data_IF_285740197466
#
_entry.id   IF_285740197466
#
_cell.length_a   1.000
_cell.length_b   1.000
_cell.length_c   1.000
_cell.angle_alpha   90.00
_cell.angle_beta   90.00
_cell.angle_gamma   90.00
#
_symmetry.space_group_name_H-M   'P 1'
#
loop_
_entity.id
_entity.type
_entity.pdbx_description
1 polymer ?
#
# COMPACT_ATOMS: atom_id res chain seq x y z
N UNK A 1 0.25 7.28 -31.19
CA UNK A 1 0.43 5.99 -31.61
C UNK A 1 1.88 5.56 -31.20
N UNK A 2 1.43 4.52 -30.07
CA UNK A 2 2.16 3.53 -29.38
C UNK A 2 1.68 2.55 -28.73
N UNK A 3 0.76 1.59 -29.46
CA UNK A 3 0.22 0.98 -29.17
C UNK A 3 1.41 -0.51 -28.62
N UNK A 4 2.06 -0.24 -27.39
CA UNK A 4 2.80 -1.74 -27.23
C UNK A 4 1.69 -2.98 -26.73
N UNK A 5 1.40 -3.43 -27.80
CA UNK A 5 0.74 -5.14 -27.86
C UNK A 5 1.24 -5.85 -27.15
N UNK A 6 1.10 -6.64 -25.87
CA UNK A 6 1.68 -7.79 -25.67
C UNK A 6 0.87 -8.90 -25.96
N UNK A 7 0.70 -10.19 -26.77
CA UNK A 7 -0.29 -10.61 -27.02
C UNK A 7 -0.97 -10.70 -25.95
N UNK A 8 -1.88 -11.13 -25.34
CA UNK A 8 -2.98 -11.69 -24.33
C UNK A 8 -2.83 -10.88 -23.06
N UNK A 9 -2.16 -9.77 -22.65
CA UNK A 9 -2.12 -9.01 -21.90
C UNK A 9 -3.79 -8.07 -21.63
N UNK A 10 -4.52 -8.08 -20.57
CA UNK A 10 -5.54 -7.00 -20.62
C UNK A 10 -4.97 -5.41 -20.88
N UNK A 11 -6.01 -4.85 -21.66
CA UNK A 11 -5.76 -3.07 -22.57
C UNK A 11 -5.62 -2.20 -21.60
N UNK A 12 -4.72 -1.70 -21.31
CA UNK A 12 -4.02 -0.69 -19.97
C UNK A 12 -4.68 0.81 -21.34
N UNK A 13 -5.01 1.82 -20.21
CA UNK A 13 -5.70 3.14 -20.57
C UNK A 13 -5.13 3.90 -19.57
N UNK A 14 -4.56 5.68 -20.09
CA UNK A 14 -4.32 6.61 -19.40
C UNK A 14 -5.23 7.38 -18.80
N UNK A 15 -5.96 7.38 -17.68
CA UNK A 15 -6.68 8.29 -17.13
C UNK A 15 -6.27 9.37 -16.69
N UNK A 16 -6.83 10.42 -16.72
CA UNK A 16 -7.21 11.97 -15.92
C UNK A 16 -7.79 12.14 -14.58
N UNK A 17 -7.14 11.62 -13.81
CA UNK A 17 -7.56 11.84 -12.28
C UNK A 17 -7.86 13.30 -11.93
N UNK A 18 -7.63 14.31 -11.89
CA UNK A 18 -8.36 15.13 -11.41
C UNK A 18 -10.01 15.59 -12.63
N UNK A 19 -9.59 15.20 -13.98
CA UNK A 19 -11.31 15.12 -14.42
C UNK A 19 -12.16 14.56 -13.72
N UNK A 20 -11.56 13.07 -13.52
CA UNK A 20 -12.87 11.96 -13.01
C UNK A 20 -13.21 12.73 -11.41
N UNK A 21 -12.46 13.20 -10.73
CA UNK A 21 -12.43 13.73 -9.67
C UNK A 21 -13.63 14.79 -9.69
N UNK A 22 -13.16 16.04 -10.64
CA UNK A 22 -14.11 16.87 -10.93
C UNK A 22 -15.81 16.42 -11.58
N UNK A 23 -15.91 15.32 -12.40
CA UNK A 23 -16.82 15.21 -12.83
C UNK A 23 -17.55 13.97 -11.93
N UNK A 24 -16.96 13.29 -10.94
CA UNK A 24 -17.63 12.96 -9.82
C UNK A 24 -18.26 13.85 -8.50
N UNK A 25 -17.60 14.91 -8.62
CA UNK A 25 -18.11 15.98 -7.06
C UNK A 25 -19.13 16.53 -8.17
N UNK A 26 -19.13 17.21 -9.47
CA UNK A 26 -20.19 17.79 -10.46
C UNK A 26 -21.49 16.84 -10.16
N UNK A 27 -21.28 15.52 -9.85
CA UNK A 27 -22.68 14.83 -9.73
C UNK A 27 -23.36 14.37 -8.46
N UNK A 28 -22.72 14.93 -7.75
CA UNK A 28 -22.79 14.99 -6.34
C UNK A 28 -21.90 13.58 -5.90
N UNK A 29 -21.35 12.69 -6.42
CA UNK A 29 -21.44 11.04 -6.01
C UNK A 29 -20.03 11.13 -4.85
N UNK A 30 -20.12 10.00 -4.24
CA UNK A 30 -19.19 9.70 -3.26
C UNK A 30 -18.16 8.64 -3.75
N UNK A 31 -16.72 8.70 -3.23
CA UNK A 31 -15.67 7.71 -3.39
C UNK A 31 -16.66 6.20 -3.50
N UNK A 32 -16.98 5.85 -2.54
CA UNK A 32 -17.48 5.21 -2.24
C UNK A 32 -18.71 4.45 -3.26
N UNK A 33 -19.46 5.16 -3.63
CA UNK A 33 -20.27 5.17 -4.92
C UNK A 33 -19.08 4.66 -6.17
N UNK A 34 -18.83 5.41 -6.65
CA UNK A 34 -17.78 4.77 -7.58
C UNK A 34 -17.50 3.89 -7.54
N UNK A 35 -16.72 3.34 -6.40
CA UNK A 35 -15.90 2.33 -5.66
C UNK A 35 -16.75 0.76 -6.07
N UNK A 36 -17.86 0.58 -5.77
CA UNK A 36 -18.83 0.36 -5.78
C UNK A 36 -19.38 0.04 -7.00
N UNK A 37 -19.24 0.65 -7.94
CA UNK A 37 -19.70 0.82 -9.12
C UNK A 37 -18.83 0.25 -10.42
N UNK A 38 -17.45 0.50 -10.13
CA UNK A 38 -16.64 -0.07 -10.65
C UNK A 38 -15.96 -1.47 -10.11
N UNK A 39 -16.14 -1.77 -9.23
CA UNK A 39 -15.96 -3.10 -8.25
C UNK A 39 -14.52 -2.87 -7.88
N UNK A 40 -14.14 -2.04 -7.26
CA UNK A 40 -12.99 -1.28 -6.52
C UNK A 40 -13.38 -1.07 -5.34
N UNK A 41 -12.33 -0.76 -4.84
CA UNK A 41 -11.63 -0.71 -3.39
C UNK A 41 -12.25 1.43 -3.35
N UNK A 42 -12.41 1.96 -2.12
CA UNK A 42 -12.30 3.58 -2.04
C UNK A 42 -11.46 3.98 -1.87
N UNK A 43 -9.84 3.12 -1.76
CA UNK A 43 -9.04 3.51 -1.84
C UNK A 43 -8.33 3.46 -2.87
N UNK A 44 -8.89 2.38 -4.02
CA UNK A 44 -8.53 2.76 -5.83
C UNK A 44 -8.88 3.83 -6.20
N UNK A 45 -9.93 4.42 -5.57
CA UNK A 45 -10.78 5.36 -6.62
C UNK A 45 -10.04 6.50 -5.97
N UNK A 46 -9.54 6.74 -4.92
CA UNK A 46 -8.96 7.46 -4.33
C UNK A 46 -7.27 8.18 -4.99
N UNK A 47 -6.87 6.71 -5.32
CA UNK A 47 -5.88 6.60 -6.13
C UNK A 47 -5.90 7.12 -7.03
N UNK A 48 -6.86 6.71 -8.48
CA UNK A 48 -6.90 7.20 -9.36
C UNK A 48 -7.33 8.74 -9.46
N UNK A 49 -7.69 9.23 -8.67
CA UNK A 49 -8.18 10.90 -8.62
C UNK A 49 -7.18 11.77 -8.10
N UNK A 50 -6.13 11.28 -7.37
CA UNK A 50 -5.09 11.85 -6.79
C UNK A 50 -3.87 11.59 -8.09
N UNK A 51 -3.85 11.16 -9.10
CA UNK A 51 -2.57 11.14 -10.32
C UNK A 51 -1.66 10.29 -9.83
N UNK A 52 -2.04 9.12 -8.81
CA UNK A 52 -1.10 8.50 -8.11
C UNK A 52 -1.40 7.06 -8.77
N UNK A 53 -1.68 6.61 -9.44
CA UNK A 53 -2.19 5.54 -10.76
C UNK A 53 -3.11 6.02 -12.41
N UNK A 54 -2.43 6.79 -12.48
CA UNK A 54 -2.70 6.88 -14.17
C UNK A 54 -2.97 5.95 -15.19
N UNK A 55 -2.71 4.85 -15.17
CA UNK A 55 -2.40 3.43 -15.93
C UNK A 55 -3.51 2.92 -15.33
N UNK A 56 -4.63 2.39 -15.93
CA UNK A 56 -5.78 1.33 -15.47
C UNK A 56 -6.29 0.50 -16.49
N UNK A 57 -6.72 -0.41 -16.18
CA UNK A 57 -7.58 -1.74 -17.15
C UNK A 57 -8.63 -1.24 -17.70
N UNK A 58 -8.96 -0.97 -19.22
CA UNK A 58 -9.75 -0.66 -19.71
C UNK A 58 -10.74 -0.80 -19.75
N UNK A 59 -11.26 -1.97 -19.12
CA UNK A 59 -12.75 -2.19 -18.76
C UNK A 59 -12.91 -1.62 -17.51
N UNK A 60 -12.33 -1.35 -16.68
CA UNK A 60 -12.37 0.10 -15.37
C UNK A 60 -12.68 1.04 -15.33
N UNK A 61 -11.49 1.56 -16.76
CA UNK A 61 -12.05 3.11 -17.70
C UNK A 61 -13.53 3.17 -18.44
N UNK A 62 -14.00 1.55 -18.60
CA UNK A 62 -15.04 1.84 -19.32
C UNK A 62 -16.25 1.68 -18.10
N UNK A 63 -15.70 0.94 -17.10
CA UNK A 63 -17.40 1.27 -16.00
C UNK A 63 -16.99 2.33 -15.20
N UNK A 64 -15.83 2.97 -15.15
CA UNK A 64 -15.93 4.36 -14.50
C UNK A 64 -16.54 5.74 -15.33
N UNK A 65 -16.08 5.54 -16.38
CA UNK A 65 -17.10 6.27 -17.58
C UNK A 65 -18.84 6.07 -17.73
N UNK A 66 -18.83 4.70 -17.57
CA UNK A 66 -20.35 4.44 -17.68
C UNK A 66 -20.66 4.86 -15.89
N UNK A 67 -20.40 4.78 -15.08
CA UNK A 67 -20.66 5.16 -14.14
C UNK A 67 -20.78 7.15 -13.56
N UNK A 68 -20.09 7.47 -14.37
CA UNK A 68 -19.98 8.67 -14.22
C UNK A 68 -20.98 9.65 -15.89
N UNK A 69 -21.60 8.73 -16.42
CA UNK A 69 -22.35 8.68 -17.59
C UNK A 69 -21.61 10.07 -18.76
N UNK A 70 -20.39 9.60 -19.14
CA UNK A 70 -19.30 10.10 -20.14
C UNK A 70 -18.87 9.01 -20.75
N UNK A 71 -18.14 9.55 -21.82
CA UNK A 71 -17.81 8.68 -22.88
C UNK A 71 -15.93 8.62 -22.04
N UNK A 72 -15.37 7.47 -22.73
CA UNK A 72 -14.45 6.65 -22.11
C UNK A 72 -13.37 7.98 -22.49
N UNK A 73 -12.91 8.39 -23.51
CA UNK A 73 -11.93 9.51 -24.11
C UNK A 73 -12.61 11.05 -23.36
N UNK A 74 -13.33 11.19 -22.36
CA UNK A 74 -13.53 12.12 -21.89
C UNK A 74 -12.85 12.13 -20.28
N UNK A 75 -12.56 10.41 -20.40
CA UNK A 75 -11.45 9.99 -18.89
C UNK A 75 -10.21 10.26 -19.03
N UNK A 76 -9.39 10.21 -20.26
CA UNK A 76 -8.52 10.02 -20.87
C UNK A 76 -7.67 11.20 -20.33
N UNK A 77 -6.29 11.09 -20.14
CA UNK A 77 -5.38 12.01 -20.61
C UNK A 77 -4.87 12.29 -21.96
N UNK A 78 -5.46 13.58 -21.89
CA UNK A 78 -5.03 14.23 -23.53
C UNK A 78 -3.50 15.00 -23.37
N UNK A 79 -2.46 14.77 -24.29
CA UNK A 79 -1.67 15.25 -24.67
C UNK A 79 -1.25 16.66 -24.37
N UNK A 80 -2.51 17.47 -24.28
CA UNK A 80 -2.75 19.22 -25.04
C UNK A 80 -3.56 19.63 -23.36
N UNK A 81 -3.42 19.91 -22.20
CA UNK A 81 -4.18 20.57 -21.23
C UNK A 81 -3.42 21.30 -20.83
N UNK A 82 -2.23 21.91 -20.88
CA UNK A 82 -1.80 22.60 -19.41
C UNK A 82 -1.81 24.68 -20.09
N UNK A 83 -2.75 24.76 -20.74
CA UNK A 83 -3.55 26.11 -21.28
C UNK A 83 -4.94 26.42 -21.42
N UNK A 84 -5.88 26.23 -20.86
CA UNK A 84 -7.14 26.22 -20.93
C UNK A 84 -8.17 26.11 -19.80
N UNK A 85 -6.81 26.24 -18.43
CA UNK A 85 -7.90 26.53 -17.09
C UNK A 85 -7.85 28.36 -17.01
N UNK A 86 -7.05 29.21 -16.77
CA UNK A 86 -6.98 30.07 -17.00
C UNK A 86 -7.71 31.23 -17.39
N UNK A 87 -8.75 30.87 -18.63
CA UNK A 87 -9.42 31.95 -19.22
C UNK A 87 -10.73 31.61 -18.93
N UNK A 88 -10.94 31.07 -18.00
CA UNK A 88 -13.19 31.32 -18.29
C UNK A 88 -13.81 31.61 -16.71
N UNK A 89 -12.69 32.54 -16.53
CA UNK A 89 -13.08 33.88 -14.54
C UNK A 89 -13.29 35.00 -14.87
N UNK A 90 -13.26 35.34 -16.42
CA UNK A 90 -13.90 37.18 -16.37
C UNK A 90 -14.34 36.66 -17.58
N UNK A 91 -16.12 37.15 -17.29
CA UNK A 91 -16.83 37.26 -18.59
C UNK A 91 -18.28 36.97 -17.93
N UNK A 92 -18.41 37.25 -16.85
CA UNK A 92 -20.61 36.76 -16.60
C UNK A 92 -20.82 37.95 -15.27
N UNK A 93 -20.16 39.29 -15.54
CA UNK A 93 -21.28 40.69 -15.11
C UNK A 93 -22.40 40.39 -16.22
N UNK A 94 -23.23 40.10 -16.02
CA UNK A 94 -24.78 40.33 -16.59
C UNK A 94 -25.63 39.95 -15.99
N UNK A 95 -26.56 40.62 -15.50
CA UNK A 95 -28.03 40.29 -15.18
C UNK A 95 -28.44 38.85 -14.33
N UNK A 96 -28.60 39.01 -13.07
CA UNK A 96 -30.03 38.34 -12.91
C UNK A 96 -30.36 38.52 -11.28
N UNK A 97 -31.48 38.97 -11.11
CA UNK A 97 -32.02 40.87 -10.51
C UNK A 97 -32.75 39.23 -9.65
N UNK A 98 -32.60 38.01 -8.72
CA UNK A 98 -33.57 38.01 -7.52
C UNK A 98 -33.00 37.96 -6.20
N UNK A 99 -34.34 38.49 -5.66
CA UNK A 99 -34.73 39.19 -4.40
C UNK A 99 -34.00 37.50 -3.31
N UNK A 100 -32.31 38.52 -2.62
CA UNK A 100 -32.04 37.60 -1.56
C UNK A 100 -32.45 38.78 -0.57
N UNK A 101 -33.55 38.28 0.51
CA UNK A 101 -33.75 38.74 1.53
C UNK A 101 -32.21 39.27 3.01
N UNK A 102 -32.02 40.09 2.77
CA UNK A 102 -30.88 40.53 3.59
C UNK A 102 -31.24 40.39 4.99
N UNK A 103 -31.04 39.13 5.47
CA UNK A 103 -30.33 39.24 7.04
C UNK A 103 -29.13 40.19 7.87
N UNK A 104 -29.96 40.64 8.00
CA UNK A 104 -29.29 42.17 9.04
C UNK A 104 -29.12 41.08 10.66
N UNK A 105 -28.07 40.66 10.39
CA UNK A 105 -27.52 40.55 12.16
C UNK A 105 -27.18 41.75 12.13
N UNK A 106 -27.93 41.61 13.89
CA UNK A 106 -27.42 42.64 14.47
C UNK A 106 -25.82 42.84 15.57
N UNK A 107 -25.73 43.73 16.08
CA UNK A 107 -24.13 43.88 16.19
C UNK A 107 -23.77 43.36 17.43
N UNK A 108 -24.76 43.22 17.72
CA UNK A 108 -25.18 42.32 19.51
C UNK A 108 -24.67 40.65 19.06
N UNK A 109 -25.45 39.92 18.47
CA UNK A 109 -25.48 38.64 17.68
C UNK A 109 -23.96 38.59 17.11
N UNK A 110 -23.62 39.64 16.29
CA UNK A 110 -22.47 39.17 15.95
C UNK A 110 -21.28 38.97 16.96
N UNK A 111 -21.52 40.12 17.97
CA UNK A 111 -20.48 40.04 19.02
C UNK A 111 -20.36 38.60 19.86
N UNK A 112 -21.94 38.15 20.12
CA UNK A 112 -22.01 36.46 21.02
C UNK A 112 -21.77 35.52 19.95
N UNK A 113 -21.69 35.75 18.41
CA UNK A 113 -21.06 34.57 17.63
C UNK A 113 -19.37 34.22 17.86
N UNK A 114 -19.05 35.90 17.76
CA UNK A 114 -17.72 35.83 17.82
C UNK A 114 -17.01 35.17 19.11
N UNK A 115 -17.35 35.68 20.36
CA UNK A 115 -17.33 35.22 21.52
C UNK A 115 -17.60 33.85 21.49
N UNK A 116 -18.31 33.36 20.90
CA UNK A 116 -18.25 31.31 20.70
C UNK A 116 -17.24 30.90 19.76
N UNK A 117 -17.34 31.64 18.63
CA UNK A 117 -16.80 31.04 17.74
C UNK A 117 -14.72 31.11 17.76
N UNK A 118 -14.53 32.28 18.36
CA UNK A 118 -13.23 31.89 18.87
C UNK A 118 -12.79 31.20 19.09
N UNK A 119 -12.51 30.90 20.80
CA UNK A 119 -12.19 29.70 21.29
C UNK A 119 -12.42 28.39 20.86
N UNK A 120 -13.46 27.78 19.67
CA UNK A 120 -13.67 26.64 19.69
C UNK A 120 -12.83 26.50 18.23
N UNK A 121 -12.99 27.99 17.65
CA UNK A 121 -11.61 28.07 16.66
C UNK A 121 -10.22 28.16 17.16
N UNK A 122 -9.88 28.47 17.85
CA UNK A 122 -8.86 28.12 18.59
C UNK A 122 -8.09 26.74 19.40
N UNK A 123 -9.13 25.98 19.62
CA UNK A 123 -9.19 24.74 20.31
C UNK A 123 -9.43 24.02 19.01
N UNK A 124 -10.09 23.75 18.52
CA UNK A 124 -9.48 23.57 16.93
C UNK A 124 -8.10 23.55 16.65
N UNK A 125 -7.90 24.84 16.11
CA UNK A 125 -6.16 25.06 16.07
C UNK A 125 -5.29 24.22 16.58
N UNK A 126 -5.75 24.03 18.41
CA UNK A 126 -4.21 23.68 19.22
C UNK A 126 -4.85 22.13 18.87
N UNK A 127 -5.76 21.94 18.68
CA UNK A 127 -5.82 20.09 18.49
C UNK A 127 -5.79 19.52 17.07
N UNK A 128 -5.62 20.73 16.07
CA UNK A 128 -4.79 20.10 14.73
C UNK A 128 -3.36 20.48 14.64
N UNK A 129 -2.78 21.68 15.50
CA UNK A 129 -1.52 21.67 15.83
C UNK A 129 -1.06 20.81 16.84
N UNK A 130 -1.84 20.52 18.11
CA UNK A 130 -1.07 19.08 19.02
C UNK A 130 -0.94 17.94 18.54
N UNK A 131 -2.24 17.91 17.56
CA UNK A 131 -2.24 16.55 17.17
C UNK A 131 -1.11 15.88 15.69
N UNK A 132 -0.90 17.57 15.14
CA UNK A 132 0.45 17.44 14.23
C UNK A 132 1.59 17.60 14.89
N UNK A 133 1.84 18.21 15.81
CA UNK A 133 3.05 18.54 16.82
C UNK A 133 3.58 16.79 17.08
N UNK A 134 2.79 16.14 16.93
CA UNK A 134 3.46 14.35 17.19
C UNK A 134 3.63 13.94 15.70
N UNK A 135 2.99 13.94 14.68
CA UNK A 135 3.21 13.72 13.34
C UNK A 135 4.44 14.42 12.71
N UNK A 136 5.70 14.95 13.38
CA UNK A 136 6.84 15.38 12.61
C UNK A 136 7.89 15.05 13.52
N UNK A 137 7.99 13.87 14.63
CA UNK A 137 9.32 13.41 14.74
C UNK A 137 9.75 12.38 13.72
N UNK A 138 10.57 12.27 13.43
CA UNK A 138 11.64 11.25 12.67
C UNK A 138 11.60 9.83 13.46
N UNK A 139 10.42 9.35 13.65
CA UNK A 139 10.82 8.29 14.62
C UNK A 139 10.79 7.29 13.28
N UNK A 140 12.37 6.08 13.97
CA UNK A 140 12.06 5.17 13.92
C UNK A 140 10.77 3.84 13.79
N UNK A 141 10.85 3.42 12.50
CA UNK A 141 9.72 2.37 12.78
C UNK A 141 10.36 0.88 12.14
N UNK A 142 10.14 -0.02 13.03
CA UNK A 142 10.11 -1.38 12.30
C UNK A 142 9.54 -2.25 12.28
N UNK A 143 9.12 -2.93 11.64
CA UNK A 143 7.93 -3.90 11.38
C UNK A 143 8.39 -5.18 10.48
N UNK A 144 7.82 -6.20 11.76
CA UNK A 144 8.12 -7.54 10.60
C UNK A 144 6.26 -7.85 10.17
N UNK A 145 7.18 -8.20 8.42
CA UNK A 145 5.64 -8.58 7.78
C UNK A 145 6.21 -10.07 7.54
N UNK A 146 5.03 -10.86 7.63
CA UNK A 146 4.64 -12.40 7.16
C UNK A 146 3.37 -12.86 7.15
N UNK A 147 2.85 -13.57 6.18
CA UNK A 147 1.72 -14.27 5.73
C UNK A 147 1.36 -14.36 6.93
N UNK A 148 0.10 -14.86 6.98
CA UNK A 148 -0.67 -15.28 8.26
C UNK A 148 -0.84 -16.63 7.82
N UNK A 149 -0.54 -17.24 6.79
CA UNK A 149 -0.41 -18.76 6.59
C UNK A 149 0.91 -18.98 5.49
N UNK A 150 0.83 -19.92 5.33
CA UNK A 150 1.87 -20.51 4.54
C UNK A 150 1.80 -22.67 4.11
N UNK A 151 2.05 -22.74 3.28
CA UNK A 151 2.16 -23.91 3.35
C UNK A 151 3.45 -24.84 3.23
N UNK A 152 3.21 -25.91 4.33
CA UNK A 152 3.98 -27.11 4.60
C UNK A 152 4.97 -27.53 3.61
N UNK A 153 6.21 -27.28 3.51
CA UNK A 153 6.99 -27.72 2.67
C UNK A 153 7.97 -26.56 1.51
N UNK A 154 6.67 -25.37 1.47
CA UNK A 154 6.90 -24.50 0.64
C UNK A 154 8.09 -23.06 1.24
N UNK A 155 8.45 -22.23 0.23
CA UNK A 155 8.84 -21.45 0.96
C UNK A 155 8.39 -20.70 1.46
N UNK A 156 8.66 -19.99 3.14
CA UNK A 156 8.03 -18.82 3.56
C UNK A 156 8.85 -17.96 3.51
N UNK A 157 8.73 -16.52 3.06
CA UNK A 157 9.70 -14.95 3.75
C UNK A 157 8.94 -14.72 4.33
N UNK A 158 9.93 -13.91 5.37
CA UNK A 158 9.95 -12.92 6.25
C UNK A 158 10.58 -11.75 6.41
N UNK A 159 9.57 -10.65 6.12
CA UNK A 159 10.47 -9.35 5.71
C UNK A 159 10.45 -8.10 6.93
N UNK A 160 11.18 -7.51 6.98
CA UNK A 160 11.05 -6.78 8.08
C UNK A 160 11.31 -5.07 7.90
N UNK A 161 10.31 -4.26 7.55
CA UNK A 161 10.72 -3.20 6.94
C UNK A 161 11.02 -1.50 7.91
N UNK A 162 12.31 -1.15 7.62
CA UNK A 162 13.00 -0.75 8.80
C UNK A 162 12.75 0.92 7.67
N UNK A 163 12.43 1.91 8.48
CA UNK A 163 11.91 3.09 8.16
C UNK A 163 12.48 4.33 9.46
N UNK A 164 13.97 4.58 8.58
CA UNK A 164 14.91 5.67 9.42
C UNK A 164 14.70 7.38 8.80
N UNK A 165 14.99 7.76 9.33
CA UNK A 165 15.84 9.21 8.89
C UNK A 165 16.53 9.66 7.69
N UNK A 166 16.50 9.99 6.37
CA UNK A 166 17.55 9.99 5.60
C UNK A 166 18.70 10.79 5.48
N UNK A 167 18.16 11.68 6.84
CA UNK A 167 19.83 12.63 7.26
C UNK A 167 20.79 12.01 8.34
N UNK A 168 20.84 10.42 8.49
CA UNK A 168 21.62 10.01 9.99
C UNK A 168 21.14 8.67 9.00
N UNK A 169 22.77 8.20 9.42
CA UNK A 169 22.99 6.51 8.85
C UNK A 169 23.09 6.21 10.33
N UNK A 170 22.50 5.27 10.76
CA UNK A 170 21.81 4.68 12.07
C UNK A 170 22.29 3.44 12.21
N UNK A 171 23.59 2.88 13.23
CA UNK A 171 23.69 1.40 13.08
C UNK A 171 22.59 0.84 13.73
N UNK A 172 22.36 -0.34 12.92
CA UNK A 172 21.41 -1.21 13.33
C UNK A 172 22.08 -2.46 13.78
N UNK A 173 21.76 -3.49 14.62
CA UNK A 173 21.36 -4.71 15.02
C UNK A 173 20.06 -5.41 15.29
N UNK A 174 19.83 -5.97 14.24
CA UNK A 174 18.29 -6.49 14.03
C UNK A 174 18.38 -8.49 14.04
N UNK A 175 17.86 -8.54 15.80
CA UNK A 175 17.79 -10.34 15.61
C UNK A 175 16.75 -11.33 15.73
N UNK A 176 16.95 -11.94 14.88
CA UNK A 176 15.39 -13.01 14.81
C UNK A 176 15.53 -13.96 15.13
N UNK A 177 14.71 -14.91 15.86
CA UNK A 177 14.81 -16.10 16.08
C UNK A 177 14.09 -16.92 15.42
N UNK A 178 14.71 -18.47 14.92
CA UNK A 178 14.30 -18.99 13.74
C UNK A 178 13.64 -20.14 14.80
N UNK A 179 11.90 -20.24 14.66
CA UNK A 179 11.44 -21.26 14.57
C UNK A 179 11.76 -22.62 14.76
N UNK A 180 11.29 -23.47 15.82
CA UNK A 180 11.67 -25.10 15.61
C UNK A 180 10.62 -25.32 14.43
N UNK A 181 11.69 -26.89 14.31
CA UNK A 181 11.06 -27.60 12.82
C UNK A 181 11.52 -26.48 11.62
N UNK A 182 12.19 -25.95 11.54
CA UNK A 182 12.62 -24.40 9.98
C UNK A 182 13.61 -24.68 9.46
N UNK A 183 14.03 -24.34 8.10
CA UNK A 183 15.47 -24.08 7.85
C UNK A 183 15.55 -23.11 7.00
N UNK A 184 16.24 -22.08 7.44
CA UNK A 184 16.88 -20.79 6.51
C UNK A 184 16.97 -21.11 5.33
N UNK A 185 16.52 -20.78 4.05
CA UNK A 185 16.86 -21.49 2.96
C UNK A 185 17.91 -19.67 2.66
N UNK A 186 17.23 -18.78 2.50
CA UNK A 186 18.66 -17.35 2.24
C UNK A 186 18.08 -16.46 3.34
N UNK A 187 18.94 -15.29 2.73
CA UNK A 187 18.76 -14.17 3.62
C UNK A 187 19.43 -12.97 2.63
N UNK A 188 18.44 -11.86 3.08
CA UNK A 188 19.04 -10.64 2.41
C UNK A 188 18.57 -9.61 3.56
N UNK A 189 19.48 -8.54 3.57
CA UNK A 189 20.88 -9.13 2.82
C UNK A 189 21.81 -9.97 3.34
N UNK A 190 23.06 -10.80 2.73
CA UNK A 190 23.90 -12.02 2.56
C UNK A 190 24.26 -11.79 4.51
N UNK A 191 23.99 -12.85 5.29
CA UNK A 191 24.72 -12.63 6.48
C UNK A 191 26.41 -13.59 6.37
N UNK A 192 26.97 -13.46 7.17
CA UNK A 192 28.33 -14.24 7.59
C UNK A 192 27.03 -15.56 8.53
N UNK A 193 28.31 -16.75 8.34
CA UNK A 193 28.20 -17.99 9.09
C UNK A 193 28.42 -17.45 10.54
N UNK A 194 28.78 -16.30 11.21
CA UNK A 194 28.77 -16.41 12.46
C UNK A 194 27.69 -15.42 13.09
N UNK A 195 26.76 -15.05 12.18
CA UNK A 195 25.11 -14.34 12.20
C UNK A 195 24.32 -15.36 12.16
N UNK A 196 24.39 -16.60 11.40
CA UNK A 196 23.63 -17.53 11.23
C UNK A 196 23.56 -18.84 12.03
N UNK A 197 23.02 -18.53 13.23
CA UNK A 197 23.14 -19.52 14.90
C UNK A 197 22.33 -20.74 14.13
N UNK A 198 22.04 -22.06 14.29
CA UNK A 198 20.63 -23.06 14.64
C UNK A 198 19.56 -22.23 14.68
N UNK A 199 19.09 -20.93 15.98
CA UNK A 199 17.88 -20.79 16.50
C UNK A 199 17.86 -19.18 16.05
N UNK A 200 19.06 -18.77 15.25
CA UNK A 200 18.83 -17.37 15.36
C UNK A 200 19.57 -16.49 13.95
N UNK A 201 18.75 -15.92 13.72
CA UNK A 201 19.42 -14.90 12.51
C UNK A 201 20.11 -13.34 13.14
N UNK A 202 21.19 -12.86 12.48
CA UNK A 202 21.23 -11.18 12.88
C UNK A 202 21.89 -10.50 11.90
N UNK A 203 21.37 -9.47 11.66
CA UNK A 203 22.25 -8.76 10.90
C UNK A 203 22.68 -7.59 11.79
N UNK A 204 23.48 -7.10 11.09
CA UNK A 204 24.39 -5.51 11.40
C UNK A 204 24.63 -4.51 10.17
N UNK A 205 24.08 -3.68 10.51
CA UNK A 205 24.02 -3.13 9.43
C UNK A 205 24.04 -1.11 9.72
N UNK A 206 24.68 -0.54 8.65
CA UNK A 206 23.95 1.31 9.11
C UNK A 206 22.89 1.30 7.85
N UNK A 207 21.84 1.71 8.31
CA UNK A 207 20.59 2.38 7.75
C UNK A 207 20.74 3.40 7.61
N UNK A 208 19.93 4.28 6.15
CA UNK A 208 19.58 6.04 6.28
C UNK A 208 18.58 5.91 5.27
N UNK A 209 17.18 5.92 5.79
CA UNK A 209 16.33 6.05 4.82
C UNK A 209 15.53 4.57 5.25
N UNK A 210 14.47 4.08 3.79
CA UNK A 210 13.68 3.22 4.08
C UNK A 210 14.86 1.49 4.01
N UNK A 211 14.91 0.81 4.10
CA UNK A 211 15.46 -0.20 4.36
C UNK A 211 14.96 -1.94 4.68
N UNK A 212 14.97 -2.91 3.55
CA UNK A 212 14.39 -4.18 3.71
C UNK A 212 15.20 -5.07 4.06
N UNK A 213 15.10 -5.85 5.43
CA UNK A 213 15.39 -7.32 5.32
C UNK A 213 14.77 -8.31 5.17
N UNK A 214 14.69 -9.30 4.82
CA UNK A 214 14.32 -10.74 5.06
C UNK A 214 15.14 -12.08 4.83
N UNK A 215 14.18 -13.12 5.30
CA UNK A 215 14.83 -14.27 5.20
C UNK A 215 13.70 -15.10 4.51
N UNK A 216 14.55 -16.19 4.29
CA UNK A 216 13.51 -17.40 3.80
C UNK A 216 13.48 -18.72 4.60
N UNK A 217 12.14 -19.06 4.97
CA UNK A 217 12.14 -20.25 5.42
C UNK A 217 11.53 -21.31 5.22
N UNK A 218 11.69 -22.94 5.36
CA UNK A 218 10.67 -23.84 4.65
C UNK A 218 10.46 -25.05 6.31
N UNK A 219 9.53 -25.07 6.08
CA UNK A 219 9.33 -26.44 7.07
C UNK A 219 9.35 -27.88 6.74
N UNK A 220 8.75 -28.93 7.47
CA UNK A 220 9.01 -30.28 6.68
C UNK A 220 7.30 -30.33 6.38
N UNK A 221 7.37 -31.13 4.60
CA UNK A 221 6.18 -31.19 4.04
C UNK A 221 4.67 -31.56 4.80
N UNK A 222 5.12 -32.30 5.59
CA UNK A 222 3.76 -32.71 6.55
C UNK A 222 3.83 -31.42 7.93
N UNK A 223 4.50 -30.63 7.86
CA UNK A 223 4.43 -29.70 8.95
C UNK A 223 3.02 -29.48 9.19
N UNK A 224 2.56 -29.69 10.59
CA UNK A 224 1.18 -28.68 10.40
C UNK A 224 1.31 -28.15 12.22
N UNK A 225 0.69 -26.53 11.86
CA UNK A 225 0.62 -25.94 13.32
C UNK A 225 0.96 -24.25 12.81
N UNK A 226 1.16 -23.32 13.95
CA UNK A 226 1.33 -22.16 13.93
C UNK A 226 2.91 -21.88 14.20
N UNK A 227 3.28 -21.38 13.08
CA UNK A 227 5.17 -20.81 13.28
C UNK A 227 4.93 -19.69 14.24
N UNK A 228 5.46 -19.47 15.31
CA UNK A 228 5.58 -18.01 16.12
C UNK A 228 7.58 -17.16 15.94
N UNK A 229 6.81 -16.32 15.55
CA UNK A 229 8.11 -15.38 15.24
C UNK A 229 8.28 -14.20 16.36
N UNK A 230 9.87 -14.28 16.84
CA UNK A 230 10.07 -13.50 18.16
C UNK A 230 11.20 -12.69 17.44
N UNK A 231 11.55 -11.59 17.74
CA UNK A 231 12.81 -10.81 17.03
C UNK A 231 12.93 -9.11 18.19
N UNK A 232 14.01 -8.84 18.40
CA UNK A 232 14.62 -7.80 19.03
C UNK A 232 15.43 -6.63 17.84
N UNK A 233 15.50 -5.57 17.99
CA UNK A 233 16.10 -4.78 17.74
C UNK A 233 17.14 -3.52 18.68
N UNK A 234 18.01 -3.71 17.51
CA UNK A 234 18.67 -2.28 18.91
C UNK A 234 19.42 -0.86 17.26
N UNK A 235 19.05 0.40 17.87
CA UNK A 235 19.47 1.27 16.94
C UNK A 235 20.41 2.32 17.53
N UNK A 236 21.30 2.53 16.76
CA UNK A 236 21.70 4.05 17.68
C UNK A 236 22.84 3.57 18.77
N UNK A 237 23.74 4.69 19.34
CA UNK A 237 23.82 4.37 21.01
C UNK A 237 23.03 4.08 22.11
N UNK A 238 22.16 3.64 22.17
CA UNK A 238 21.22 3.43 22.71
C UNK A 238 22.07 1.92 23.88
N UNK A 239 22.35 2.16 24.86
CA UNK A 239 23.29 0.76 24.79
C UNK A 239 22.55 -0.17 25.68
N UNK A 240 21.65 0.02 26.18
CA UNK A 240 20.43 -1.16 27.06
C UNK A 240 19.36 -1.31 26.32
N UNK A 241 18.56 -0.27 25.31
CA UNK A 241 17.01 -1.22 24.96
C UNK A 241 17.14 -2.09 24.24
N UNK A 242 17.07 -3.00 24.11
CA UNK A 242 16.51 -3.86 23.40
C UNK A 242 14.76 -3.69 22.84
N UNK A 243 14.52 -3.32 21.58
CA UNK A 243 13.02 -3.03 21.02
C UNK A 243 12.48 -4.41 20.31
N UNK A 244 11.40 -4.80 20.85
CA UNK A 244 10.56 -6.02 20.36
C UNK A 244 10.04 -5.27 19.24
N UNK A 245 10.34 -6.32 17.82
CA UNK A 245 9.76 -5.96 16.51
C UNK A 245 8.22 -5.61 16.52
N UNK A 246 7.80 -4.78 15.74
CA UNK A 246 5.88 -5.16 15.69
C UNK A 246 5.80 -5.77 14.59
N UNK A 247 4.24 -5.56 14.29
CA UNK A 247 3.83 -6.72 12.61
C UNK A 247 3.34 -7.64 13.11
N UNK A 248 3.15 -8.30 11.90
CA UNK A 248 2.91 -9.88 12.41
C UNK A 248 3.37 -10.81 12.94
N UNK A 249 3.70 -11.46 13.93
CA UNK A 249 4.36 -12.84 14.62
C UNK A 249 3.81 -14.15 14.42
N UNK A 250 3.01 -14.53 13.57
CA UNK A 250 2.54 -15.59 13.84
C UNK A 250 2.22 -16.09 12.63
N UNK A 251 2.57 -17.07 11.39
CA UNK A 251 1.52 -17.83 10.68
C UNK A 251 1.01 -19.19 10.68
N UNK A 252 0.23 -19.56 10.05
CA UNK A 252 -0.16 -21.20 10.29
C UNK A 252 -0.38 -21.92 8.93
N UNK A 253 0.11 -23.24 8.94
CA UNK A 253 0.48 -24.04 8.72
C UNK A 253 -1.23 -24.24 6.83
N UNK A 254 -1.14 -24.03 6.07
CA UNK A 254 -2.23 -24.02 4.76
C UNK A 254 -2.32 -24.69 3.93
N UNK A 255 -3.29 -24.38 2.86
CA UNK A 255 -3.33 -24.71 0.99
C UNK A 255 -3.19 -23.68 0.18
N UNK A 256 -2.73 -22.34 0.92
CA UNK A 256 -2.82 -21.48 0.09
C UNK A 256 -1.52 -20.62 0.09
N UNK A 257 -1.25 -19.98 -1.31
CA UNK A 257 0.25 -19.45 -1.75
C UNK A 257 0.39 -18.46 -0.69
N UNK A 258 1.85 -18.20 0.07
CA UNK A 258 1.80 -17.14 1.02
C UNK A 258 1.89 -15.79 0.54
N UNK A 259 1.70 -15.54 -0.52
CA UNK A 259 1.47 -13.86 -1.43
C UNK A 259 0.30 -13.76 -1.38
N UNK A 260 -0.72 -14.95 -1.28
CA UNK A 260 -2.48 -14.62 -1.63
C UNK A 260 -2.64 -14.54 -0.13
N UNK A 261 -2.76 -12.74 0.37
CA UNK A 261 -3.00 -12.81 1.47
C UNK A 261 -4.54 -12.86 1.47
N UNK A 262 -5.82 -12.58 0.76
CA UNK A 262 -6.67 -12.98 1.67
C UNK A 262 -7.54 -14.56 1.11
N UNK A 263 -6.40 -15.54 0.69
CA UNK A 263 -6.96 -16.66 1.10
C UNK A 263 -7.76 -17.44 -0.51
N UNK A 264 -8.19 -16.59 -1.68
CA UNK A 264 -9.15 -16.88 -2.51
C UNK A 264 -8.29 -17.71 -3.33
N UNK A 265 -7.28 -18.35 -3.89
CA UNK A 265 -6.77 -18.93 -4.48
C UNK A 265 -6.37 -17.96 -5.86
N UNK A 266 -5.93 -16.83 -5.92
CA UNK A 266 -5.95 -15.64 -6.72
C UNK A 266 -4.66 -15.02 -6.13
N UNK A 267 -3.74 -14.81 -7.20
CA UNK A 267 -3.02 -13.39 -7.03
C UNK A 267 -3.50 -12.26 -7.31
N UNK A 268 -4.13 -11.38 -6.36
CA UNK A 268 -4.59 -9.50 -7.18
C UNK A 268 -3.49 -8.97 -7.09
N UNK A 269 -4.05 -8.01 -8.37
CA UNK A 269 -2.66 -6.46 -8.82
C UNK A 269 -2.99 -6.08 -6.98
N UNK A 270 -3.41 -5.95 -5.98
CA UNK A 270 -2.93 -5.24 -5.10
C UNK A 270 -1.65 -6.20 -3.71
N UNK A 271 -1.34 -7.38 -4.13
CA UNK A 271 -0.91 -8.62 -3.54
C UNK A 271 0.83 -8.37 -4.38
N UNK A 272 0.49 -8.65 -5.84
CA UNK A 272 1.72 -8.62 -6.23
C UNK A 272 2.30 -6.84 -6.17
N UNK A 273 1.61 -5.88 -6.08
CA UNK A 273 2.44 -4.78 -5.67
C UNK A 273 2.75 -4.68 -4.74
N UNK A 274 1.81 -5.23 -3.70
CA UNK A 274 2.54 -4.93 -2.14
C UNK A 274 3.69 -5.80 -1.71
N UNK A 275 3.93 -6.87 -2.77
CA UNK A 275 5.12 -7.54 -2.60
C UNK A 275 6.01 -6.72 -3.34
N UNK A 276 6.04 -6.06 -4.63
CA UNK A 276 6.72 -5.46 -5.45
C UNK A 276 7.52 -4.01 -4.63
N UNK A 277 6.28 -3.24 -4.02
CA UNK A 277 6.93 -2.30 -3.12
C UNK A 277 7.94 -2.84 -1.76
N UNK A 278 7.59 -4.14 -1.27
CA UNK A 278 8.16 -4.83 0.04
C UNK A 278 9.77 -4.67 -0.85
N UNK A 279 10.01 -5.24 -1.91
CA UNK A 279 11.38 -6.32 -2.31
C UNK A 279 12.15 -5.02 -3.23
N UNK A 280 10.97 -4.03 -4.24
CA UNK A 280 12.10 -2.96 -4.26
C UNK A 280 12.48 -3.37 -5.55
N UNK A 281 13.87 -2.97 -5.72
CA UNK A 281 14.90 -3.39 -6.94
C UNK A 281 16.00 -4.19 -6.40
N UNK A 282 15.76 -4.99 -5.20
CA UNK A 282 16.46 -5.96 -4.40
C UNK A 282 16.70 -7.23 -5.45
N UNK A 283 17.72 -7.60 -5.56
CA UNK A 283 17.56 -9.20 -5.89
C UNK A 283 16.87 -9.99 -5.00
N UNK A 284 16.08 -10.71 -5.04
CA UNK A 284 15.40 -11.67 -4.90
C UNK A 284 15.82 -13.19 -4.69
N UNK A 285 16.31 -13.60 -3.32
CA UNK A 285 16.64 -14.97 -2.95
C UNK A 285 15.71 -15.64 -2.30
N UNK A 286 15.67 -16.94 -2.31
CA UNK A 286 14.81 -17.93 -1.69
C UNK A 286 13.54 -17.88 -1.83
N UNK A 287 12.88 -17.18 -2.64
CA UNK A 287 11.14 -17.30 -3.03
C UNK A 287 11.42 -17.07 -4.57
N UNK A 288 10.21 -17.80 -5.59
CA UNK A 288 10.49 -17.74 -6.55
C UNK A 288 9.03 -16.75 -7.06
N UNK A 289 9.74 -15.34 -7.44
CA UNK A 289 9.08 -14.60 -7.91
C UNK A 289 8.43 -14.62 -9.37
N UNK A 290 8.82 -15.23 -10.49
CA UNK A 290 8.05 -15.79 -11.83
C UNK A 290 6.84 -16.60 -11.47
N UNK A 291 6.87 -17.59 -10.48
CA UNK A 291 5.72 -18.42 -10.17
C UNK A 291 4.61 -17.51 -9.55
N UNK A 292 4.96 -16.72 -8.86
CA UNK A 292 4.14 -15.82 -8.43
C UNK A 292 3.14 -14.61 -9.41
N UNK A 293 3.73 -14.00 -10.19
CA UNK A 293 3.77 -13.85 -11.18
C UNK A 293 2.58 -14.80 -12.54
N UNK A 294 3.23 -15.94 -12.49
CA UNK A 294 2.35 -16.79 -13.76
C UNK A 294 0.94 -16.67 -12.81
N UNK A 295 1.37 -16.55 -11.29
CA UNK A 295 -0.47 -17.06 -10.68
C UNK A 295 -1.32 -15.73 -11.02
N UNK A 296 -0.38 -14.70 -10.92
CA UNK A 296 -1.57 -13.46 -10.97
C UNK A 296 -1.86 -12.99 -12.31
N UNK A 297 -1.08 -13.77 -13.64
CA UNK A 297 -1.31 -13.45 -15.08
C UNK A 297 -2.45 -14.47 -15.20
N UNK A 298 -2.89 -16.24 -14.48
CA UNK A 298 -3.48 -16.56 -14.55
C UNK A 298 -4.98 -16.42 -14.20
N UNK A 299 -5.92 -17.55 -14.06
CA UNK A 299 -7.30 -17.60 -13.09
C UNK A 299 -7.14 -17.83 -12.00
N UNK A 300 -6.16 -18.26 -11.05
CA UNK A 300 -5.89 -18.66 -10.13
C UNK A 300 -4.67 -19.74 -9.85
N UNK A 301 -4.83 -20.11 -8.71
CA UNK A 301 -3.95 -21.27 -8.82
C UNK A 301 -4.74 -22.59 -7.62
N UNK A 302 -3.43 -24.22 -7.73
CA UNK A 302 -4.29 -25.26 -7.50
C UNK A 302 -2.77 -25.08 -6.65
N UNK A 303 -2.76 -25.80 -5.20
CA UNK A 303 -1.50 -26.29 -4.80
C UNK A 303 -2.05 -28.21 -5.03
N UNK A 304 -0.88 -28.59 -5.31
CA UNK A 304 -0.93 -30.37 -5.78
C UNK A 304 -0.13 -30.50 -4.48
N UNK A 305 -0.26 -31.70 -3.19
CA UNK A 305 0.17 -31.74 -2.09
C UNK A 305 1.44 -33.23 -2.25
N UNK A 306 0.93 -33.54 -3.42
CA UNK A 306 1.58 -35.33 -3.57
C UNK A 306 2.83 -34.68 -4.53
N UNK A 307 2.55 -33.45 -5.47
CA UNK A 307 4.04 -33.18 -6.44
C UNK A 307 4.61 -31.95 -5.58
N UNK A 308 4.32 -31.54 -4.45
CA UNK A 308 4.95 -30.07 -3.95
C UNK A 308 4.87 -28.69 -4.85
N UNK A 309 3.72 -28.45 -5.62
CA UNK A 309 3.82 -27.86 -6.94
C UNK A 309 2.52 -27.28 -6.66
N UNK A 310 2.32 -26.34 -7.76
CA UNK A 310 1.16 -25.27 -7.84
C UNK A 310 1.07 -25.70 -9.22
N UNK A 311 -0.05 -25.85 -9.70
CA UNK A 311 -1.34 -25.93 -10.95
C UNK A 311 -1.82 -24.62 -11.15
N UNK A 312 -1.39 -24.09 -11.84
CA UNK A 312 -1.90 -22.47 -12.98
C UNK A 312 -3.18 -22.92 -13.56
N UNK A 313 -4.02 -22.00 -13.26
CA UNK A 313 -5.41 -22.04 -13.79
C UNK A 313 -5.44 -21.24 -14.90
N UNK A 314 -5.38 -21.57 -16.25
CA UNK A 314 -5.31 -20.50 -17.45
C UNK A 314 -6.97 -20.56 -17.78
#
# INVERSE_FOLDING_TARGET
MSDNTFPGGPVMVKIDGAKIRRLREEKGLTQLYIATAVDVTTDTVSRWENKRYPSIKKENGLKLAEALEVSLEDILESETTEIELEKKKSDALADNKETVKQLSISLRALLLILLFCLPIAAALIYVIHFKNADDNLSQVSIRRIVATHFIAGSPLPIFFSVSMPDNQSVPIILRENIPSDTLVKSTFPAISAKHKKNDSITWLDKVSGPRVFYYTITTNNKFQGTLQFEGVVKYGSSRDEEQSIEGNNQSESGLHHWADSNRDNRISDEEILSLYDLIGNNAVSGFDINLIEEMWLGDGYIWNPNEQKFVIIE
#
